data_IF_630615503568
#
_entry.id   IF_630615503568
#
_cell.length_a   1.000
_cell.length_b   1.000
_cell.length_c   1.000
_cell.angle_alpha   90.00
_cell.angle_beta   90.00
_cell.angle_gamma   90.00
#
_symmetry.space_group_name_H-M   'P 1'
#
loop_
_entity.id
_entity.type
_entity.pdbx_description
1 polymer ?
#
# COMPACT_ATOMS: atom_id res chain seq x y z
N UNK A 1 12.31 -6.26 -0.84
CA UNK A 1 11.31 -5.81 -0.23
C UNK A 1 10.25 -7.32 0.08
N UNK A 2 9.74 -7.53 0.99
CA UNK A 2 8.90 -8.81 0.99
C UNK A 2 7.68 -8.17 1.26
N UNK A 3 6.54 -8.95 0.72
CA UNK A 3 4.72 -8.66 0.79
C UNK A 3 4.19 -9.61 1.35
N UNK A 4 3.00 -9.48 2.30
CA UNK A 4 2.63 -10.22 2.97
C UNK A 4 0.68 -10.22 2.74
N UNK A 5 0.01 -10.51 2.05
CA UNK A 5 -1.27 -10.19 1.80
C UNK A 5 -2.54 -11.31 2.74
N UNK A 6 -2.93 -11.18 3.00
CA UNK A 6 -4.09 -11.89 3.49
C UNK A 6 -5.59 -11.11 3.81
N UNK A 7 -6.33 -12.33 3.09
CA UNK A 7 -8.02 -11.90 3.18
C UNK A 7 -9.13 -12.52 4.66
N UNK A 8 -9.76 -11.70 5.30
CA UNK A 8 -10.11 -12.04 6.38
C UNK A 8 -12.34 -11.54 6.22
N UNK A 9 -12.90 -12.27 6.43
CA UNK A 9 -14.23 -12.10 6.44
C UNK A 9 -14.73 -11.72 7.84
N UNK A 10 -15.31 -10.92 7.64
CA UNK A 10 -15.67 -10.14 8.93
C UNK A 10 -17.13 -9.56 9.17
N UNK A 11 -17.77 -9.99 10.08
CA UNK A 11 -19.33 -9.52 10.54
C UNK A 11 -19.35 -8.52 11.23
N UNK A 12 -19.93 -7.03 10.84
CA UNK A 12 -19.92 -6.02 11.89
C UNK A 12 -21.10 -5.71 11.72
N UNK A 13 -21.61 -4.95 12.55
CA UNK A 13 -23.68 -4.45 13.29
C UNK A 13 -23.83 -4.84 13.71
N UNK A 14 -24.70 -3.94 15.23
CA UNK A 14 -24.89 -4.73 16.62
C UNK A 14 -26.47 -5.31 16.24
N UNK A 15 -27.47 -4.77 15.29
CA UNK A 15 -28.87 -5.78 15.52
C UNK A 15 -28.87 -6.35 13.98
N UNK A 16 -28.43 -5.91 12.88
CA UNK A 16 -28.03 -6.28 11.99
C UNK A 16 -26.37 -6.80 11.35
N UNK A 17 -26.06 -7.53 11.11
CA UNK A 17 -24.94 -7.58 10.82
C UNK A 17 -24.44 -8.06 9.44
N UNK A 18 -23.78 -6.98 8.91
CA UNK A 18 -23.08 -7.06 7.03
C UNK A 18 -22.16 -7.66 7.50
N UNK A 19 -21.66 -8.48 6.29
CA UNK A 19 -20.41 -9.12 5.96
C UNK A 19 -19.65 -8.47 5.10
N UNK A 20 -18.07 -8.37 5.50
CA UNK A 20 -17.56 -7.59 4.74
C UNK A 20 -16.34 -8.41 4.87
N UNK A 21 -14.97 -7.94 3.56
CA UNK A 21 -14.12 -8.50 3.09
C UNK A 21 -12.76 -7.78 3.58
N UNK A 22 -11.66 -7.95 4.38
CA UNK A 22 -10.94 -7.26 5.02
C UNK A 22 -9.43 -7.74 4.49
N UNK A 23 -8.64 -6.86 3.16
CA UNK A 23 -7.55 -7.25 2.98
C UNK A 23 -6.76 -7.04 3.67
N UNK A 24 -5.43 -7.33 4.51
CA UNK A 24 -4.53 -7.22 5.11
C UNK A 24 -3.17 -7.07 4.49
N UNK A 25 -2.68 -6.10 4.32
CA UNK A 25 -1.53 -5.78 3.73
C UNK A 25 -0.09 -5.66 4.95
N UNK A 26 1.17 -6.15 4.97
CA UNK A 26 1.78 -6.05 5.40
C UNK A 26 3.71 -5.79 4.79
N UNK A 27 4.11 -4.89 4.57
CA UNK A 27 5.18 -4.74 3.52
C UNK A 27 6.83 -4.51 4.83
N UNK A 28 7.62 -5.42 4.52
CA UNK A 28 9.22 -5.50 5.00
C UNK A 28 10.32 -4.75 3.80
N UNK A 29 10.22 -3.70 4.08
CA UNK A 29 11.23 -3.07 3.28
C UNK A 29 12.61 -3.24 3.86
N UNK A 30 13.76 -3.47 2.82
CA UNK A 30 14.92 -3.69 3.66
C UNK A 30 15.81 -2.50 4.03
N UNK A 31 16.91 -2.40 4.92
CA UNK A 31 17.31 -1.05 4.95
C UNK A 31 18.01 -0.43 3.90
N UNK A 32 18.28 -0.81 2.63
CA UNK A 32 18.34 -0.28 1.71
C UNK A 32 17.19 0.76 1.17
N UNK A 33 16.30 0.13 0.91
CA UNK A 33 15.27 0.77 0.67
C UNK A 33 14.27 1.21 1.37
N UNK A 34 14.46 1.38 2.68
CA UNK A 34 14.14 1.98 3.71
C UNK A 34 15.19 3.47 3.51
N UNK A 35 16.22 3.60 3.31
CA UNK A 35 17.34 5.09 3.20
C UNK A 35 16.63 5.43 1.31
N UNK A 36 16.70 4.63 0.43
CA UNK A 36 16.29 5.20 -0.53
C UNK A 36 14.84 6.31 -1.00
N UNK A 37 13.95 5.20 -0.09
CA UNK A 37 12.31 5.58 0.37
C UNK A 37 12.60 7.19 1.41
N UNK A 38 13.54 7.41 2.13
CA UNK A 38 13.48 8.58 2.75
C UNK A 38 14.40 9.83 1.66
N UNK A 39 15.82 9.30 1.42
CA UNK A 39 15.88 10.08 0.35
C UNK A 39 15.86 10.85 -0.54
N UNK A 40 14.66 9.94 -1.24
CA UNK A 40 13.80 10.41 -2.06
C UNK A 40 11.98 11.35 -1.77
N UNK A 41 12.58 11.38 -0.31
CA UNK A 41 10.96 11.65 -0.26
C UNK A 41 9.62 10.86 -0.58
N UNK A 42 9.90 9.81 -0.64
CA UNK A 42 8.69 8.98 -1.14
C UNK A 42 7.65 8.57 0.01
N UNK A 43 7.77 9.25 1.24
CA UNK A 43 6.77 8.51 2.06
C UNK A 43 5.31 9.46 1.87
N UNK A 44 5.17 10.44 0.92
CA UNK A 44 4.04 11.04 1.07
C UNK A 44 3.24 10.51 -0.29
N UNK A 45 4.55 9.89 -1.27
CA UNK A 45 3.69 9.18 -2.53
C UNK A 45 2.74 8.33 -2.56
N UNK A 46 1.63 8.88 -2.99
CA UNK A 46 0.46 7.75 -3.12
C UNK A 46 1.04 6.91 -4.18
N UNK A 47 0.20 5.68 -3.56
CA UNK A 47 0.83 4.04 -4.37
C UNK A 47 -0.88 4.00 -4.85
N UNK A 48 -1.99 4.54 -4.37
CA UNK A 48 -2.92 3.72 -4.47
C UNK A 48 -4.33 4.48 -4.07
N UNK A 49 -5.38 5.12 -4.96
CA UNK A 49 -6.53 5.67 -4.74
C UNK A 49 -7.47 4.49 -4.13
N UNK A 50 -7.93 4.73 -3.03
CA UNK A 50 -9.03 3.39 -2.49
C UNK A 50 -9.98 3.78 -1.70
N UNK A 51 -11.29 3.50 -1.88
CA UNK A 51 -12.72 3.82 -1.04
C UNK A 51 -12.92 2.06 -0.05
N UNK A 52 -13.21 2.93 1.03
CA UNK A 52 -13.49 1.59 1.25
C UNK A 52 -15.14 1.28 1.39
N UNK A 53 -15.18 -0.14 1.97
CA UNK A 53 -16.87 -0.24 1.72
C UNK A 53 -18.03 0.44 2.36
N UNK A 54 -17.64 1.08 3.75
CA UNK A 54 -17.91 1.60 4.73
C UNK A 54 -18.15 3.10 4.65
N UNK A 55 -17.31 3.62 3.74
CA UNK A 55 -17.10 5.41 3.01
C UNK A 55 -18.42 5.92 2.65
N UNK A 56 -18.65 6.78 3.23
CA UNK A 56 -19.89 8.05 3.37
C UNK A 56 -19.41 8.38 1.90
N UNK A 57 -20.58 8.76 1.11
CA UNK A 57 -20.71 9.99 0.06
C UNK A 57 -19.87 11.11 0.27
N UNK A 58 -19.83 11.44 1.49
CA UNK A 58 -18.82 12.89 1.68
C UNK A 58 -17.55 12.57 2.17
N UNK A 59 -17.49 11.43 2.30
CA UNK A 59 -15.83 11.51 2.95
C UNK A 59 -14.74 11.89 2.18
N UNK A 60 -13.72 12.59 2.38
CA UNK A 60 -12.97 13.07 1.67
C UNK A 60 -11.63 11.67 1.15
N UNK A 61 -11.74 12.00 0.02
CA UNK A 61 -11.27 10.11 -1.00
C UNK A 61 -9.63 10.63 -0.27
N UNK A 62 -9.00 11.64 -0.19
CA UNK A 62 -7.79 11.97 0.49
C UNK A 62 -7.49 10.77 1.73
N UNK A 63 -8.41 10.86 2.94
CA UNK A 63 -8.48 10.10 3.79
C UNK A 63 -8.31 8.92 3.56
N UNK A 64 -8.78 7.67 2.50
CA UNK A 64 -8.66 6.50 2.76
C UNK A 64 -6.89 6.05 1.14
N UNK A 65 -6.64 7.23 0.45
CA UNK A 65 -5.55 6.88 -0.22
C UNK A 65 -4.28 5.91 0.69
N UNK A 66 -3.67 4.85 -0.36
CA UNK A 66 -2.44 4.18 0.23
C UNK A 66 -0.92 4.72 0.40
N UNK A 67 -0.74 5.71 1.11
CA UNK A 67 0.85 6.05 0.76
C UNK A 67 1.93 5.47 1.51
N UNK A 68 3.49 5.54 1.03
CA UNK A 68 4.35 4.37 1.02
C UNK A 68 4.65 4.67 2.96
N UNK A 69 4.42 5.43 3.94
CA UNK A 69 3.98 5.76 4.88
C UNK A 69 3.71 5.04 5.73
N UNK A 70 2.43 4.44 5.17
CA UNK A 70 1.14 3.48 5.36
C UNK A 70 2.03 2.41 5.67
N UNK A 71 3.25 1.85 5.07
CA UNK A 71 3.72 0.92 4.87
C UNK A 71 5.00 0.62 5.53
N UNK A 72 5.55 1.96 6.14
CA UNK A 72 7.00 1.76 6.35
C UNK A 72 6.40 1.46 8.41
N UNK A 73 7.51 0.49 8.81
CA UNK A 73 7.81 -0.11 10.04
C UNK A 73 6.73 -1.13 9.81
N UNK A 74 6.51 -2.02 9.23
CA UNK A 74 5.47 -3.49 8.75
C UNK A 74 4.41 -3.23 9.61
N UNK A 75 4.19 -1.80 9.53
CA UNK A 75 2.45 -1.55 10.18
C UNK A 75 1.49 -2.35 9.12
N UNK A 76 0.49 -2.24 9.63
CA UNK A 76 -0.60 -3.51 9.20
C UNK A 76 -1.44 -2.52 8.50
N UNK A 77 -1.57 -2.75 7.44
CA UNK A 77 -2.66 -2.11 6.59
C UNK A 77 -3.71 -2.59 6.27
N UNK A 78 -5.29 -1.81 6.74
CA UNK A 78 -6.57 -3.12 6.83
C UNK A 78 -7.18 -2.19 6.10
N UNK A 79 -7.66 -2.85 5.18
CA UNK A 79 -9.03 -2.13 3.73
C UNK A 79 -9.95 -3.35 3.56
N UNK A 80 -11.21 -2.33 3.76
CA UNK A 80 -12.28 -3.19 3.98
C UNK A 80 -13.26 -3.52 2.77
N UNK A 81 -13.18 -4.48 2.37
CA UNK A 81 -14.29 -4.57 0.92
C UNK A 81 -15.21 -5.25 1.23
N UNK A 82 -16.33 -4.62 0.08
CA UNK A 82 -18.10 -5.28 0.10
C UNK A 82 -18.71 -6.65 -0.12
N UNK A 83 -17.07 -7.43 -0.82
CA UNK A 83 -17.82 -8.50 -1.63
C UNK A 83 -15.99 -9.67 -1.70
N UNK A 84 -16.11 -10.57 -2.39
CA UNK A 84 -15.10 -10.76 -2.63
C UNK A 84 -14.32 -10.60 -3.61
N UNK A 85 -15.21 -11.03 -4.48
CA UNK A 85 -14.32 -10.11 -6.00
C UNK A 85 -13.75 -8.64 -5.76
N UNK A 86 -14.42 -7.79 -5.28
CA UNK A 86 -13.87 -6.70 -4.97
C UNK A 86 -12.63 -6.74 -4.28
N UNK A 87 -12.43 -7.18 -3.31
CA UNK A 87 -11.44 -7.74 -2.32
C UNK A 87 -10.22 -8.55 -3.38
N UNK A 88 -10.38 -9.26 -3.74
CA UNK A 88 -9.52 -9.91 -5.47
C UNK A 88 -8.93 -8.70 -6.45
N UNK A 89 -10.04 -7.60 -6.76
CA UNK A 89 -9.26 -7.12 -7.40
C UNK A 89 -8.49 -5.96 -6.88
N UNK A 90 -8.68 -5.43 -5.41
CA UNK A 90 -7.65 -4.55 -4.65
C UNK A 90 -6.43 -5.69 -4.44
N UNK A 91 -7.00 -6.59 -3.92
CA UNK A 91 -5.12 -7.62 -4.08
C UNK A 91 -4.32 -7.25 -5.64
N UNK A 92 -4.92 -7.77 -6.74
CA UNK A 92 -4.48 -7.79 -7.56
C UNK A 92 -3.88 -5.73 -8.32
N UNK A 93 -4.31 -5.02 -7.88
CA UNK A 93 -3.87 -3.27 -8.22
C UNK A 93 -3.27 -3.29 -6.80
N UNK A 94 -3.08 -3.95 -5.67
CA UNK A 94 -1.89 -3.67 -5.04
C UNK A 94 -0.35 -4.38 -5.12
N UNK A 95 -0.98 -5.39 -5.38
CA UNK A 95 0.61 -6.31 -6.52
C UNK A 95 1.23 -5.56 -7.56
N UNK A 96 0.37 -4.95 -8.55
CA UNK A 96 0.75 -4.20 -9.67
C UNK A 96 1.64 -2.94 -8.95
N UNK A 97 1.28 -2.30 -7.90
CA UNK A 97 1.54 -0.89 -7.58
C UNK A 97 2.90 -1.24 -6.64
N UNK A 98 3.11 -2.54 -5.97
CA UNK A 98 4.37 -2.83 -5.21
C UNK A 98 4.96 -3.38 -6.00
N UNK A 99 4.76 -3.93 -7.21
CA UNK A 99 5.39 -4.19 -8.37
C UNK A 99 6.18 -3.06 -8.50
N UNK A 100 5.72 -2.39 -9.16
CA UNK A 100 6.57 -0.99 -9.25
C UNK A 100 7.10 0.08 -8.89
N UNK A 101 6.52 -0.03 -7.62
CA UNK A 101 7.45 0.35 -6.17
C UNK A 101 8.48 -0.05 -6.48
N UNK A 102 8.64 -1.40 -6.31
CA UNK A 102 10.34 -2.51 -6.17
C UNK A 102 10.46 -2.14 -7.42
N UNK A 103 10.43 -1.99 -8.50
CA UNK A 103 11.03 -2.22 -9.74
C UNK A 103 12.26 -0.49 -9.39
N UNK A 104 11.17 0.46 -9.09
CA UNK A 104 11.60 1.72 -8.69
C UNK A 104 12.66 1.92 -7.88
N UNK A 105 12.85 1.18 -6.77
CA UNK A 105 13.15 1.13 -5.67
C UNK A 105 14.71 0.31 -6.29
N UNK A 106 14.90 -0.59 -7.03
CA UNK A 106 16.12 -1.40 -7.74
C UNK A 106 16.94 -0.31 -8.45
N UNK A 107 16.10 0.36 -8.98
CA UNK A 107 16.75 1.40 -10.51
C UNK A 107 17.25 2.02 -9.42
N UNK A 108 16.76 2.64 -8.61
CA UNK A 108 17.23 3.99 -7.54
C UNK A 108 18.13 3.62 -6.82
N UNK A 109 18.36 1.99 -6.34
CA UNK A 109 19.82 1.03 -5.45
C UNK A 109 20.92 1.69 -6.32
N UNK A 110 21.30 1.49 -7.90
CA UNK A 110 22.19 1.69 -8.36
C UNK A 110 22.95 3.01 -8.81
N UNK A 111 22.15 4.36 -7.90
CA UNK A 111 22.76 5.64 -8.74
C UNK A 111 23.38 6.09 -7.16
N UNK A 112 23.59 5.30 -6.26
CA UNK A 112 25.05 6.14 -5.20
C UNK A 112 25.85 5.81 -5.64
N UNK A 113 26.63 5.85 -6.98
CA UNK A 113 27.83 5.95 -7.55
C UNK A 113 27.72 7.72 -8.21
N UNK A 114 28.33 8.38 -7.86
CA UNK A 114 28.64 9.74 -8.20
C UNK A 114 29.17 9.78 -10.25
N UNK A 115 28.20 10.01 -10.54
CA UNK A 115 28.56 10.30 -12.00
C UNK A 115 29.62 11.37 -12.08
N UNK A 116 30.86 11.30 -12.05
CA UNK A 116 31.82 12.71 -12.28
C UNK A 116 31.91 12.57 -13.79
N UNK A 117 31.52 13.36 -14.60
CA UNK A 117 31.67 13.76 -15.93
C UNK A 117 32.70 14.90 -15.94
N UNK A 118 33.98 14.76 -16.48
CA UNK A 118 35.24 15.88 -16.52
C UNK A 118 34.48 15.77 -18.08
N UNK A 119 34.83 17.66 -18.14
CA UNK A 119 34.85 18.39 -19.64
C UNK A 119 36.62 18.67 -19.53
#
# INVERSE_FOLDING_TARGET
MRVSISHHTVRKGFVLKTTYYEVHLKVAFTHEEKQIIRQRNLLKSKLLDRRPANARVDDRDEKFELRVEHLMDQQLDRFLCATPSKAKIYEEALLDALAQMKLWLDDNAEVAGTTVVEF
#
